data_IF_274479902277
#
_entry.id   IF_274479902277
#
_cell.length_a   1.000
_cell.length_b   1.000
_cell.length_c   1.000
_cell.angle_alpha   90.00
_cell.angle_beta   90.00
_cell.angle_gamma   90.00
#
_symmetry.space_group_name_H-M   'P 1'
#
loop_
_entity.id
_entity.type
_entity.pdbx_description
1 polymer ?
#
# COMPACT_ATOMS: atom_id res chain seq x y z
N UNK A 1 21.17 -10.99 8.86
CA UNK A 1 20.57 -9.71 8.67
C UNK A 1 19.37 -10.96 9.17
N UNK A 2 18.63 -10.18 9.37
CA UNK A 2 17.24 -10.43 9.98
C UNK A 2 16.37 -9.60 8.55
N UNK A 3 15.99 -10.29 7.59
CA UNK A 3 14.63 -9.56 6.59
C UNK A 3 13.20 -9.59 7.17
N UNK A 4 13.18 -8.45 7.32
CA UNK A 4 11.60 -8.76 7.64
C UNK A 4 10.75 -9.01 6.44
N UNK A 5 9.99 -10.34 6.58
CA UNK A 5 9.22 -11.07 5.65
C UNK A 5 7.82 -10.44 5.00
N UNK A 6 7.33 -9.26 5.94
CA UNK A 6 6.43 -8.28 6.49
C UNK A 6 6.58 -7.30 6.16
N UNK A 7 7.50 -6.70 5.41
CA UNK A 7 7.50 -5.21 5.07
C UNK A 7 6.74 -4.41 4.71
N UNK A 8 6.18 -2.92 4.84
CA UNK A 8 5.33 -2.20 5.30
C UNK A 8 5.93 -0.43 5.36
N UNK A 9 4.92 0.20 4.23
CA UNK A 9 5.25 1.36 4.56
C UNK A 9 3.58 1.96 4.57
N UNK A 10 4.03 2.91 6.09
CA UNK A 10 2.55 4.10 6.04
C UNK A 10 2.58 5.41 5.96
N UNK A 11 1.79 5.98 5.09
CA UNK A 11 1.93 7.39 4.71
C UNK A 11 0.46 7.90 5.97
N UNK A 12 0.53 9.13 7.05
CA UNK A 12 -0.23 9.72 7.45
C UNK A 12 -0.61 10.77 6.63
N UNK A 13 -1.82 10.99 5.87
CA UNK A 13 -2.64 11.91 5.44
C UNK A 13 -3.18 13.17 6.09
N UNK A 14 -3.15 13.24 7.72
CA UNK A 14 -3.36 14.35 8.60
C UNK A 14 -5.04 14.30 8.89
N UNK A 15 -6.00 14.23 7.32
CA UNK A 15 -7.31 14.50 7.40
C UNK A 15 -7.81 13.23 6.45
N UNK A 16 -8.90 13.18 6.62
CA UNK A 16 -9.70 12.00 5.91
C UNK A 16 -9.61 12.59 4.54
N UNK A 17 -9.31 11.90 3.48
CA UNK A 17 -9.19 12.24 1.78
C UNK A 17 -9.80 10.93 1.26
N UNK A 18 -9.87 10.99 0.13
CA UNK A 18 -10.63 10.54 -0.80
C UNK A 18 -9.52 9.97 -1.43
N UNK A 19 -8.78 8.27 -1.82
CA UNK A 19 -7.31 8.13 -2.06
C UNK A 19 -8.06 7.11 -3.61
N UNK A 20 -7.82 7.87 -4.71
CA UNK A 20 -8.63 7.17 -5.74
C UNK A 20 -7.27 6.03 -6.83
N UNK A 21 -5.92 6.21 -6.28
CA UNK A 21 -5.06 5.48 -7.29
C UNK A 21 -3.46 5.94 -6.47
N UNK A 22 -2.86 4.27 -6.51
CA UNK A 22 -1.73 4.28 -6.17
C UNK A 22 -0.50 4.05 -6.80
N UNK A 23 0.39 4.42 -7.28
CA UNK A 23 1.42 4.89 -7.71
C UNK A 23 2.35 4.32 -7.37
N UNK A 24 3.10 3.11 -7.88
CA UNK A 24 4.48 2.61 -7.12
C UNK A 24 5.72 2.68 -7.92
N UNK A 25 7.10 3.25 -7.87
CA UNK A 25 8.16 3.05 -8.45
C UNK A 25 9.17 2.29 -7.95
N UNK A 26 9.83 1.48 -8.63
CA UNK A 26 11.47 0.77 -8.23
C UNK A 26 12.57 1.80 -8.15
N UNK A 27 13.48 1.28 -7.62
CA UNK A 27 14.71 1.44 -7.35
C UNK A 27 15.70 2.24 -8.91
N UNK A 28 15.93 3.58 -8.51
CA UNK A 28 16.45 3.99 -9.62
C UNK A 28 17.78 3.12 -9.87
N UNK A 29 18.15 3.05 -11.31
CA UNK A 29 19.67 1.97 -11.38
C UNK A 29 19.25 0.82 -10.84
N UNK A 30 18.52 0.26 -10.72
CA UNK A 30 17.83 -1.23 -10.23
C UNK A 30 16.87 -2.03 -11.11
N UNK A 31 17.22 -3.01 -10.95
CA UNK A 31 16.03 -4.24 -10.92
C UNK A 31 15.65 -4.56 -9.67
N UNK A 32 15.34 -4.04 -8.52
CA UNK A 32 14.22 -3.51 -7.68
C UNK A 32 13.07 -3.47 -7.67
N UNK A 33 11.93 -3.83 -7.95
CA UNK A 33 10.36 -3.30 -7.49
C UNK A 33 9.94 -4.44 -6.93
N UNK A 34 8.85 -3.70 -6.04
CA UNK A 34 7.63 -3.99 -6.03
C UNK A 34 6.89 -4.80 -6.88
N UNK A 35 6.63 -6.11 -6.92
CA UNK A 35 5.64 -6.93 -7.79
C UNK A 35 4.29 -7.19 -7.22
N UNK A 36 3.90 -7.07 -5.90
CA UNK A 36 2.62 -7.55 -5.71
C UNK A 36 2.42 -6.35 -4.30
N UNK A 37 1.37 -6.07 -4.01
CA UNK A 37 1.37 -5.46 -2.68
C UNK A 37 -0.22 -5.46 -2.02
N UNK A 38 -0.13 -5.46 -0.61
CA UNK A 38 -1.83 -5.59 0.09
C UNK A 38 -2.01 -3.90 0.35
N UNK A 39 -3.08 -3.05 0.36
CA UNK A 39 -3.21 -1.95 0.68
C UNK A 39 -4.05 -2.14 1.86
N UNK A 40 -3.44 -1.32 2.49
CA UNK A 40 -4.40 -1.23 3.77
C UNK A 40 -4.76 0.23 4.11
N UNK A 41 -6.13 0.21 5.06
CA UNK A 41 -6.51 2.18 4.93
C UNK A 41 -7.03 1.88 6.81
N UNK A 42 -7.26 3.03 7.41
CA UNK A 42 -7.49 3.31 8.54
C UNK A 42 -8.04 4.81 8.77
N UNK A 43 -9.32 5.62 8.88
CA UNK A 43 -9.44 6.82 9.15
C UNK A 43 -9.15 7.32 10.79
N UNK A 44 -8.84 5.94 11.87
CA UNK A 44 -8.36 6.44 13.55
C UNK A 44 -6.84 5.61 13.38
N UNK A 45 -5.88 5.24 12.41
CA UNK A 45 -4.53 4.40 12.82
C UNK A 45 -4.47 3.19 13.35
N UNK A 46 -5.76 2.93 13.85
CA UNK A 46 -6.07 1.44 14.91
C UNK A 46 -6.71 0.14 14.44
N UNK A 47 -7.47 1.12 13.76
CA UNK A 47 -8.42 -0.24 13.12
C UNK A 47 -8.44 -0.02 11.70
N UNK A 48 -7.47 -1.57 11.03
CA UNK A 48 -7.39 -1.45 9.57
C UNK A 48 -8.13 -1.76 8.92
N UNK A 49 -8.31 -1.88 7.59
CA UNK A 49 -9.08 -2.31 6.69
C UNK A 49 -8.32 -3.10 5.09
N UNK A 50 -8.28 -3.84 5.23
CA UNK A 50 -7.43 -4.24 3.89
C UNK A 50 -8.56 -3.70 2.51
N UNK A 51 -7.94 -2.90 1.48
CA UNK A 51 -8.41 -2.82 0.35
C UNK A 51 -8.43 -4.12 -0.50
N UNK A 52 -9.93 -4.16 -0.90
CA UNK A 52 -9.67 -5.25 -2.16
C UNK A 52 -10.46 -4.93 -3.49
N UNK A 53 -9.69 -4.91 -4.55
CA UNK A 53 -10.72 -4.44 -5.53
C UNK A 53 -11.51 -5.70 -6.11
N UNK A 54 -12.98 -5.41 -6.04
CA UNK A 54 -13.99 -6.05 -6.45
C UNK A 54 -13.66 -6.33 -7.88
N UNK A 55 -13.37 -7.50 -8.74
CA UNK A 55 -13.48 -8.01 -9.50
C UNK A 55 -14.26 -7.38 -10.73
N UNK A 56 -14.56 -6.23 -10.79
CA UNK A 56 -14.98 -5.73 -12.41
C UNK A 56 -15.29 -6.57 -13.41
N UNK A 57 -15.69 -7.31 -13.63
CA UNK A 57 -15.93 -8.13 -15.12
C UNK A 57 -16.75 -6.45 -15.60
N UNK A 58 -16.04 -5.91 -16.07
CA UNK A 58 -16.77 -5.48 -17.49
C UNK A 58 -17.04 -6.52 -18.70
#
# INVERSE_FOLDING_TARGET
MVTDREPWLQLDLRERVEVTAVSTQGRANSEDWVSRYMLLYSDTGQAWKQYRQEDGVG
#
